data_IF_905549310112
#
_entry.id   IF_905549310112
#
_cell.length_a   1.000
_cell.length_b   1.000
_cell.length_c   1.000
_cell.angle_alpha   90.00
_cell.angle_beta   90.00
_cell.angle_gamma   90.00
#
_symmetry.space_group_name_H-M   'P 1'
#
loop_
_entity.id
_entity.type
_entity.pdbx_description
1 polymer ?
#
# COMPACT_ATOMS: atom_id res chain seq x y z
N UNK A 1 31.21 -2.80 42.41
CA UNK A 1 29.51 -2.28 41.76
C UNK A 1 29.23 -2.41 40.76
N UNK A 2 28.70 -3.89 40.30
CA UNK A 2 27.50 -4.06 39.13
C UNK A 2 26.65 -3.34 38.69
N UNK A 3 26.89 -2.21 37.40
CA UNK A 3 26.13 -1.64 36.85
C UNK A 3 25.05 -2.98 36.12
N UNK A 4 23.56 -2.81 37.02
CA UNK A 4 22.49 -3.29 35.90
C UNK A 4 21.84 -2.61 34.99
N UNK A 5 22.61 -2.21 34.32
CA UNK A 5 22.00 -1.74 32.85
C UNK A 5 20.83 -1.69 32.10
N UNK A 6 19.64 -2.36 32.87
CA UNK A 6 18.20 -2.54 31.76
C UNK A 6 17.34 -1.89 32.39
N UNK A 7 17.29 -0.86 31.77
CA UNK A 7 16.31 0.62 31.85
C UNK A 7 14.91 -0.29 31.28
N UNK A 8 14.17 -1.50 31.71
CA UNK A 8 12.72 -1.56 31.42
C UNK A 8 11.99 -0.45 31.22
N UNK A 9 11.85 -0.33 29.70
CA UNK A 9 10.52 0.91 29.26
C UNK A 9 9.26 0.05 29.61
N UNK A 10 7.66 0.60 30.56
CA UNK A 10 6.44 0.07 30.27
C UNK A 10 5.94 0.70 29.94
N UNK A 11 5.27 0.41 28.31
CA UNK A 11 4.19 1.31 27.93
C UNK A 11 2.97 1.01 28.85
N UNK A 12 2.46 2.21 28.81
CA UNK A 12 1.09 2.06 29.39
C UNK A 12 -0.22 1.18 28.62
N UNK A 13 -0.78 0.38 29.40
CA UNK A 13 -1.90 -0.04 29.23
C UNK A 13 -3.05 -0.05 28.59
N UNK A 14 -3.12 1.84 28.27
CA UNK A 14 -4.32 2.42 27.65
C UNK A 14 -3.53 2.41 26.22
N UNK A 15 -2.05 2.36 25.95
CA UNK A 15 -2.25 2.51 24.43
C UNK A 15 -1.10 1.19 23.32
N UNK A 16 -1.79 -0.01 24.72
CA UNK A 16 -1.26 -1.33 23.70
C UNK A 16 -3.02 -2.03 23.41
N UNK A 17 -2.40 -2.93 22.95
CA UNK A 17 -3.73 -4.08 22.30
C UNK A 17 -3.20 -5.20 23.08
N UNK A 18 -4.26 -5.90 23.16
CA UNK A 18 -4.00 -7.19 23.37
C UNK A 18 -3.94 -8.10 22.30
N UNK A 19 -2.43 -8.86 22.03
CA UNK A 19 -2.00 -9.27 20.89
C UNK A 19 -2.99 -11.00 20.71
N UNK A 20 -3.28 -11.26 21.53
CA UNK A 20 -4.52 -12.65 22.23
C UNK A 20 -5.69 -12.41 21.18
N UNK A 21 -6.62 -13.66 20.54
CA UNK A 21 -7.15 -13.58 20.32
C UNK A 21 -7.78 -12.15 18.88
N UNK A 22 -7.57 -12.76 17.33
CA UNK A 22 -8.07 -11.41 16.70
C UNK A 22 -7.24 -10.03 17.25
N UNK A 23 -6.18 -10.23 17.92
CA UNK A 23 -4.65 -8.66 18.06
C UNK A 23 -4.80 -7.81 17.09
N UNK A 24 -4.90 -8.39 15.57
CA UNK A 24 -4.29 -7.48 14.56
C UNK A 24 -6.28 -6.83 14.11
N UNK A 25 -7.20 -7.07 14.27
CA UNK A 25 -8.27 -6.89 13.83
C UNK A 25 -8.64 -5.38 15.18
N UNK A 26 -8.66 -6.38 16.13
CA UNK A 26 -8.86 -5.44 17.58
C UNK A 26 -7.66 -3.88 17.20
N UNK A 27 -6.13 -3.86 16.55
CA UNK A 27 -5.08 -2.60 16.65
C UNK A 27 -6.21 -2.32 15.15
N UNK A 28 -6.57 -2.75 14.48
CA UNK A 28 -7.21 -2.19 12.92
C UNK A 28 -8.18 -1.24 13.56
N UNK A 29 -8.94 -1.67 14.30
CA UNK A 29 -10.38 -0.92 14.87
C UNK A 29 -9.53 0.00 15.93
N UNK A 30 -8.91 -0.43 16.56
CA UNK A 30 -8.17 1.01 17.32
C UNK A 30 -7.94 2.38 16.75
N UNK A 31 -7.16 2.14 15.73
CA UNK A 31 -6.33 2.64 14.88
C UNK A 31 -7.58 3.82 13.78
N UNK A 32 -8.31 2.55 13.32
CA UNK A 32 -9.35 3.13 12.37
C UNK A 32 -10.76 2.49 12.97
N UNK A 33 -11.38 3.25 13.50
CA UNK A 33 -12.69 3.12 14.20
C UNK A 33 -13.63 3.16 13.02
N UNK A 34 -13.74 3.51 12.36
CA UNK A 34 -14.50 4.13 11.14
C UNK A 34 -14.22 3.67 10.10
N UNK A 35 -13.26 2.22 9.84
CA UNK A 35 -13.03 2.18 8.59
C UNK A 35 -13.81 1.15 7.86
N UNK A 36 -14.83 1.09 8.06
CA UNK A 36 -16.37 0.75 7.28
C UNK A 36 -17.40 1.78 7.06
N UNK A 37 -16.97 2.91 7.40
CA UNK A 37 -17.81 4.01 7.47
C UNK A 37 -16.51 5.09 6.41
N UNK A 38 -16.84 4.68 5.09
CA UNK A 38 -15.44 5.98 4.26
C UNK A 38 -15.90 7.51 3.78
N UNK A 39 -16.82 7.86 5.20
CA UNK A 39 -16.41 9.33 5.14
C UNK A 39 -16.20 9.74 6.26
N UNK A 40 -15.79 8.58 7.56
CA UNK A 40 -14.80 9.02 8.32
C UNK A 40 -13.45 8.46 8.48
N UNK A 41 -13.07 7.68 7.53
CA UNK A 41 -12.07 7.37 7.79
C UNK A 41 -10.24 8.24 8.26
N UNK A 42 -9.93 8.32 9.08
CA UNK A 42 -8.87 9.03 9.49
C UNK A 42 -7.35 8.52 8.97
N UNK A 43 -7.26 8.81 7.42
CA UNK A 43 -6.52 8.33 6.99
C UNK A 43 -5.09 8.96 7.29
N UNK A 44 -4.87 10.38 8.45
CA UNK A 44 -3.49 10.55 8.63
C UNK A 44 -2.62 9.34 9.80
N UNK A 45 -3.32 8.07 10.16
CA UNK A 45 -3.36 7.18 10.93
C UNK A 45 -2.25 5.93 10.47
N UNK A 46 -1.09 5.54 10.59
CA UNK A 46 -0.68 3.93 10.23
C UNK A 46 -0.36 3.39 10.98
N UNK A 47 -0.17 1.98 10.38
CA UNK A 47 0.40 0.73 11.70
C UNK A 47 1.46 0.57 10.37
N UNK A 48 2.78 0.61 11.60
CA UNK A 48 4.25 0.15 11.27
C UNK A 48 4.46 -1.38 11.46
N UNK A 49 4.82 -2.14 10.75
CA UNK A 49 5.42 -3.18 11.17
C UNK A 49 6.91 -3.86 10.91
N UNK A 50 7.87 -4.40 11.97
CA UNK A 50 9.16 -4.87 11.51
C UNK A 50 9.31 -5.43 10.56
N UNK A 51 8.51 -6.25 10.23
CA UNK A 51 8.39 -7.14 8.70
C UNK A 51 7.08 -6.90 7.77
N UNK A 52 7.44 -7.10 6.33
CA UNK A 52 6.98 -6.98 5.59
C UNK A 52 5.56 -8.06 5.42
N UNK A 53 5.56 -9.19 5.82
CA UNK A 53 4.77 -10.63 6.27
C UNK A 53 3.83 -9.88 6.80
N UNK A 54 3.98 -8.75 7.58
CA UNK A 54 3.07 -8.62 8.43
C UNK A 54 2.31 -7.66 8.11
N UNK A 55 2.72 -6.46 7.52
CA UNK A 55 2.74 -5.41 7.26
C UNK A 55 1.35 -6.27 5.57
N UNK A 56 1.90 -6.67 5.20
CA UNK A 56 0.80 -7.63 3.89
C UNK A 56 -0.52 -7.98 4.87
N UNK A 57 -0.36 -9.10 5.64
CA UNK A 57 -1.53 -9.56 6.58
C UNK A 57 -2.24 -8.17 7.08
N UNK A 58 -1.66 -7.24 7.36
CA UNK A 58 -2.56 -6.01 7.96
C UNK A 58 -3.48 -5.51 6.88
N UNK A 59 -2.56 -5.15 5.70
CA UNK A 59 -3.17 -4.32 4.63
C UNK A 59 -3.98 -5.37 3.85
N UNK A 60 -4.18 -6.38 3.66
CA UNK A 60 -5.02 -7.42 3.24
C UNK A 60 -6.28 -7.22 4.12
N UNK A 61 -6.34 -7.35 6.15
CA UNK A 61 -7.13 -7.34 6.12
C UNK A 61 -8.04 -6.11 6.35
N UNK A 62 -7.03 -4.64 6.38
CA UNK A 62 -8.15 -3.18 6.34
C UNK A 62 -8.49 -3.30 4.54
N UNK A 63 -8.20 -3.62 3.67
CA UNK A 63 -8.67 -3.84 2.78
C UNK A 63 -9.57 -4.65 2.63
N UNK A 64 -9.87 -5.79 3.15
CA UNK A 64 -11.15 -6.62 3.20
C UNK A 64 -12.47 -5.92 4.19
N UNK A 65 -12.14 -4.61 5.26
CA UNK A 65 -12.71 -4.42 6.19
C UNK A 65 -13.45 -3.19 5.19
N UNK A 66 -12.71 -2.44 4.23
CA UNK A 66 -13.08 -1.09 3.81
C UNK A 66 -14.49 -1.71 2.64
N UNK A 67 -15.36 -1.02 2.55
CA UNK A 67 -16.55 -1.46 2.05
C UNK A 67 -16.47 -1.09 0.35
N UNK A 68 -16.64 -1.70 -0.17
CA UNK A 68 -16.68 -1.42 -1.83
C UNK A 68 -17.44 -3.10 -2.60
N UNK A 69 -18.28 -2.08 -3.28
CA UNK A 69 -19.35 -2.96 -4.06
C UNK A 69 -18.24 -3.47 -5.27
N UNK A 70 -18.71 -4.34 -6.47
CA UNK A 70 -18.01 -5.06 -7.44
C UNK A 70 -16.82 -4.06 -7.97
N UNK A 71 -17.85 -3.29 -8.31
CA UNK A 71 -17.48 -1.96 -9.26
C UNK A 71 -16.82 -0.59 -9.08
N UNK A 72 -16.31 -0.89 -7.50
CA UNK A 72 -15.31 0.03 -7.08
C UNK A 72 -13.88 -0.61 -6.59
N UNK A 73 -14.07 -1.44 -6.98
CA UNK A 73 -12.63 -2.33 -6.98
C UNK A 73 -11.79 -2.98 -7.78
N UNK A 74 -10.73 -2.78 -8.28
CA UNK A 74 -9.68 -3.29 -9.44
C UNK A 74 -8.86 -3.97 -8.73
N UNK A 75 -8.64 -4.59 -10.05
CA UNK A 75 -7.46 -5.73 -9.79
C UNK A 75 -6.26 -5.28 -11.03
N UNK A 76 -5.28 -4.84 -10.95
CA UNK A 76 -3.78 -4.66 -12.06
C UNK A 76 -3.24 -5.37 -12.19
N UNK A 77 -2.62 -5.71 -12.69
CA UNK A 77 -1.53 -6.72 -13.23
C UNK A 77 -0.34 -6.61 -13.76
N UNK A 78 1.01 -7.11 -13.27
CA UNK A 78 2.22 -6.00 -14.03
C UNK A 78 2.69 -6.71 -15.22
N UNK A 79 2.54 -7.62 -15.70
CA UNK A 79 2.68 -8.62 -17.11
C UNK A 79 0.86 -8.62 -17.81
N UNK A 80 1.60 -7.59 -19.02
CA UNK A 80 1.03 -7.37 -20.36
C UNK A 80 1.73 -7.74 -20.93
N UNK A 81 3.06 -7.83 -21.30
CA UNK A 81 3.54 -7.97 -22.40
C UNK A 81 5.64 -8.18 -21.94
N UNK A 82 6.20 -8.78 -22.48
CA UNK A 82 7.74 -9.34 -22.92
C UNK A 82 7.93 -8.05 -23.63
N UNK A 83 9.26 -7.34 -22.96
CA UNK A 83 9.63 -6.14 -23.39
C UNK A 83 10.59 -6.49 -24.65
N UNK A 84 10.74 -7.78 -25.29
CA UNK A 84 11.32 -8.31 -26.63
C UNK A 84 10.78 -9.14 -26.98
N UNK A 85 10.30 -8.47 -28.30
CA UNK A 85 9.45 -9.57 -29.41
C UNK A 85 9.67 -10.95 -29.47
N UNK A 86 11.01 -11.10 -29.18
CA UNK A 86 11.96 -12.38 -29.84
C UNK A 86 11.72 -13.54 -28.44
N UNK A 87 11.16 -12.63 -27.70
CA UNK A 87 11.06 -13.65 -25.92
C UNK A 87 9.25 -13.81 -25.50
N UNK A 88 8.81 -13.27 -26.87
CA UNK A 88 7.27 -13.17 -26.20
C UNK A 88 6.73 -14.88 -26.59
N UNK A 89 6.09 -14.98 -25.69
CA UNK A 89 5.55 -16.23 -25.54
C UNK A 89 6.43 -17.24 -25.45
N UNK A 90 7.98 -16.89 -24.66
CA UNK A 90 8.71 -18.22 -24.09
C UNK A 90 8.22 -18.19 -22.64
N UNK A 91 7.28 -17.69 -22.22
CA UNK A 91 6.27 -17.99 -20.28
C UNK A 91 5.31 -17.28 -21.02
N UNK A 92 4.49 -18.03 -20.22
CA UNK A 92 2.94 -17.81 -20.03
C UNK A 92 2.37 -16.71 -19.04
N UNK A 93 1.76 -15.63 -19.78
CA UNK A 93 1.42 -14.32 -18.71
C UNK A 93 1.41 -15.07 -16.83
N UNK A 94 0.91 -15.89 -16.92
CA UNK A 94 0.31 -16.66 -15.51
C UNK A 94 1.66 -16.88 -15.20
N UNK A 95 2.66 -17.34 -15.60
CA UNK A 95 3.87 -17.74 -14.89
C UNK A 95 4.56 -16.10 -14.41
N UNK A 96 4.69 -15.13 -15.46
CA UNK A 96 5.44 -13.28 -14.96
C UNK A 96 4.57 -13.24 -14.16
N UNK A 97 3.05 -13.34 -13.88
CA UNK A 97 2.29 -12.90 -13.13
C UNK A 97 2.56 -13.46 -11.67
N UNK A 98 3.55 -14.98 -11.11
CA UNK A 98 3.80 -15.26 -10.29
C UNK A 98 5.30 -14.46 -9.78
N UNK A 99 5.42 -13.79 -10.21
CA UNK A 99 7.24 -13.76 -10.26
C UNK A 99 6.70 -12.32 -9.11
N UNK A 100 7.79 -11.89 -7.81
CA UNK A 100 7.27 -11.12 -7.34
C UNK A 100 9.18 -10.73 -6.88
N UNK A 101 9.77 -10.00 -7.67
CA UNK A 101 10.87 -9.88 -7.55
C UNK A 101 11.24 -9.17 -6.55
N UNK A 102 12.28 -8.82 -5.24
CA UNK A 102 12.37 -8.01 -4.63
C UNK A 102 12.55 -6.65 -4.87
N UNK A 103 11.70 -5.50 -4.35
CA UNK A 103 12.37 -4.19 -4.53
C UNK A 103 11.27 -3.66 -5.87
N UNK A 104 10.39 -4.38 -6.49
CA UNK A 104 9.34 -4.05 -7.26
C UNK A 104 7.60 -4.52 -6.52
N UNK A 105 6.58 -3.62 -6.74
CA UNK A 105 5.53 -3.79 -6.59
C UNK A 105 5.17 -5.12 -6.94
N UNK A 106 4.04 -5.42 -5.50
CA UNK A 106 3.79 -6.82 -5.90
C UNK A 106 2.80 -6.84 -7.38
N UNK A 107 2.64 -8.00 -8.04
CA UNK A 107 2.59 -8.27 -9.59
C UNK A 107 1.06 -8.07 -9.70
N UNK A 108 0.33 -8.29 -8.52
CA UNK A 108 -1.21 -7.78 -8.23
C UNK A 108 -1.39 -6.77 -7.82
N UNK A 109 -1.90 -5.87 -8.04
CA UNK A 109 -2.29 -4.71 -7.22
C UNK A 109 -4.00 -4.41 -6.77
N UNK A 110 -4.00 -5.17 -5.94
CA UNK A 110 -5.83 -5.02 -6.04
C UNK A 110 -5.89 -3.81 -4.98
N UNK A 111 -7.05 -3.12 -5.61
CA UNK A 111 -7.14 -1.63 -4.94
C UNK A 111 -8.77 -1.39 -4.92
N UNK A 112 -9.26 -0.44 -4.23
CA UNK A 112 -10.79 -0.72 -3.48
C UNK A 112 -10.85 1.38 -3.37
N UNK A 113 -11.76 1.25 -4.11
CA UNK A 113 -12.54 3.16 -3.54
C UNK A 113 -12.14 3.54 -2.12
N UNK A 114 -11.97 4.29 -2.11
CA UNK A 114 -11.71 5.00 -0.60
C UNK A 114 -10.09 4.44 0.02
N UNK A 115 -9.21 3.56 -0.21
CA UNK A 115 -8.38 3.06 0.13
C UNK A 115 -7.15 4.09 0.20
N UNK A 116 -6.94 3.88 1.31
CA UNK A 116 -5.48 4.58 1.39
C UNK A 116 -4.26 3.90 0.60
N UNK A 117 -3.20 4.77 -0.71
CA UNK A 117 -2.26 4.12 -0.89
C UNK A 117 -1.13 4.99 -0.86
N UNK A 118 0.04 4.65 -1.12
CA UNK A 118 1.40 4.95 -1.52
C UNK A 118 1.93 5.16 -2.72
N UNK A 119 2.34 6.27 -3.23
CA UNK A 119 3.95 5.90 -4.24
C UNK A 119 4.95 5.54 -3.85
N UNK A 120 5.41 4.71 -4.32
CA UNK A 120 6.67 3.86 -4.34
C UNK A 120 7.92 4.43 -4.67
N UNK A 121 7.86 5.48 -6.14
CA UNK A 121 8.47 6.33 -6.52
C UNK A 121 8.46 7.84 -6.95
N UNK A 122 9.15 8.49 -7.33
CA UNK A 122 8.92 9.89 -7.83
C UNK A 122 8.06 9.86 -9.28
N UNK A 123 7.03 10.93 -9.25
CA UNK A 123 6.14 10.31 -10.85
C UNK A 123 6.10 12.21 -11.08
N UNK A 124 6.08 13.00 -10.43
CA UNK A 124 6.44 14.87 -10.64
C UNK A 124 6.30 15.21 -9.39
N UNK A 125 7.42 15.56 -9.05
CA UNK A 125 8.01 16.31 -7.82
C UNK A 125 7.34 17.07 -7.45
N UNK A 126 6.94 18.31 -8.66
CA UNK A 126 6.10 19.65 -8.66
C UNK A 126 4.93 19.91 -8.44
N UNK A 127 3.83 18.64 -8.42
CA UNK A 127 2.61 17.92 -7.83
C UNK A 127 2.76 17.55 -6.57
N UNK A 128 3.60 17.34 -6.01
CA UNK A 128 3.77 16.10 -4.50
C UNK A 128 3.56 14.98 -5.04
N UNK A 129 3.94 14.50 -6.03
CA UNK A 129 3.93 13.17 -6.36
C UNK A 129 5.15 12.71 -6.07
N UNK A 130 5.87 12.45 -5.41
CA UNK A 130 7.38 11.56 -4.79
C UNK A 130 6.59 10.67 -4.26
N UNK A 131 8.02 9.34 -3.82
CA UNK A 131 7.90 8.69 -3.52
C UNK A 131 7.71 9.08 -1.91
N UNK A 132 6.61 7.76 -1.16
CA UNK A 132 5.94 7.98 0.12
C UNK A 132 5.03 8.93 0.12
N UNK A 133 4.22 9.78 -0.83
CA UNK A 133 3.07 10.60 -1.02
C UNK A 133 2.27 9.71 -0.62
N UNK A 134 1.27 9.82 0.48
CA UNK A 134 0.06 9.12 0.75
C UNK A 134 -1.20 9.75 0.05
N UNK A 135 -2.11 8.91 -0.23
CA UNK A 135 -3.43 9.33 -0.98
C UNK A 135 -4.49 7.99 -0.80
N UNK A 136 -5.43 8.77 -1.39
CA UNK A 136 -6.74 8.22 -1.31
C UNK A 136 -7.28 7.97 -2.37
N UNK A 137 -7.92 6.65 -3.07
CA UNK A 137 -8.77 6.21 -3.85
C UNK A 137 -9.93 6.60 -3.67
N UNK A 138 -10.10 7.88 -4.76
CA UNK A 138 -11.15 8.42 -5.12
C UNK A 138 -12.21 7.81 -6.02
N UNK A 139 -11.63 7.40 -7.47
CA UNK A 139 -12.51 6.51 -8.17
C UNK A 139 -11.34 5.55 -9.13
N UNK A 140 -11.84 4.72 -9.86
CA UNK A 140 -11.49 3.53 -10.40
C UNK A 140 -12.14 3.70 -12.06
N UNK A 141 -11.01 4.04 -12.71
CA UNK A 141 -11.24 3.90 -13.95
C UNK A 141 -10.67 3.00 -15.03
N UNK A 142 -10.46 2.78 -16.12
CA UNK A 142 -9.95 1.35 -17.04
C UNK A 142 -8.58 1.56 -17.24
N UNK A 143 -7.81 2.93 -17.13
CA UNK A 143 -6.32 2.75 -17.19
C UNK A 143 -5.92 3.27 -16.29
N UNK A 144 -6.63 4.04 -15.41
CA UNK A 144 -6.27 5.21 -14.59
C UNK A 144 -7.11 5.15 -13.19
N UNK A 145 -6.49 5.21 -12.41
CA UNK A 145 -6.42 5.71 -10.71
C UNK A 145 -6.33 7.30 -10.41
N UNK A 146 -7.95 7.60 -10.22
CA UNK A 146 -8.10 9.10 -9.82
C UNK A 146 -8.25 9.11 -8.04
N UNK A 147 -6.90 9.68 -7.34
CA UNK A 147 -6.67 9.89 -6.32
C UNK A 147 -6.89 11.11 -5.59
N UNK A 148 -6.84 11.31 -4.09
CA UNK A 148 -6.51 12.64 -3.61
C UNK A 148 -5.57 12.38 -2.69
N UNK A 149 -4.49 13.29 -2.67
CA UNK A 149 -3.57 13.85 -1.68
C UNK A 149 -3.83 13.42 -0.32
N UNK A 150 -3.33 13.34 0.55
CA UNK A 150 -3.94 12.98 1.92
C UNK A 150 -2.75 13.08 2.82
N UNK A 151 -1.77 13.92 2.33
CA UNK A 151 -0.38 14.21 3.48
C UNK A 151 0.62 14.87 2.07
N UNK A 152 1.05 16.34 2.90
CA UNK A 152 1.81 17.31 2.64
C UNK A 152 1.62 18.12 3.00
N UNK A 153 2.16 19.19 2.16
CA UNK A 153 1.77 20.52 1.22
C UNK A 153 1.06 20.32 0.10
N UNK A 154 0.69 19.61 -0.29
CA UNK A 154 -0.38 19.51 -1.76
C UNK A 154 -1.56 18.22 -1.49
N UNK A 155 -1.88 18.66 0.18
CA UNK A 155 -2.66 17.76 0.40
C UNK A 155 -4.40 18.35 -0.26
N UNK A 156 -4.97 17.39 -0.10
CA UNK A 156 -6.70 17.54 -0.83
C UNK A 156 -6.37 17.78 -2.36
N UNK A 157 -5.44 18.11 -2.67
CA UNK A 157 -5.26 18.03 -4.83
C UNK A 157 -5.76 16.24 -5.14
N UNK A 158 -6.43 16.91 -6.06
CA UNK A 158 -6.93 15.15 -7.63
C UNK A 158 -6.03 14.99 -8.22
N UNK A 159 -5.02 13.58 -8.05
CA UNK A 159 -4.69 13.17 -9.02
C UNK A 159 -4.74 12.40 -10.12
N UNK A 160 -4.28 12.22 -11.03
CA UNK A 160 -4.90 11.09 -11.69
C UNK A 160 -3.74 9.92 -11.65
N UNK A 161 -3.44 8.94 -11.74
CA UNK A 161 -2.21 7.87 -11.95
C UNK A 161 -2.41 6.77 -12.94
N UNK A 162 -2.00 7.33 -13.96
CA UNK A 162 -1.80 6.45 -15.39
C UNK A 162 -1.46 5.10 -14.98
N UNK A 163 -1.86 4.07 -15.89
CA UNK A 163 -0.57 2.49 -15.78
C UNK A 163 0.72 2.96 -16.23
N UNK A 164 1.34 2.46 -15.40
CA UNK A 164 2.83 2.86 -15.29
C UNK A 164 3.55 1.48 -16.36
N UNK A 165 4.33 1.49 -17.09
CA UNK A 165 5.13 -0.17 -17.60
C UNK A 165 6.56 -0.06 -16.76
N UNK A 166 6.53 -1.17 -16.01
CA UNK A 166 7.87 -1.58 -15.63
C UNK A 166 8.80 -2.09 -16.16
N UNK A 167 10.04 -1.67 -17.25
CA UNK A 167 11.00 -1.90 -18.38
C UNK A 167 11.63 -2.41 -17.27
N UNK A 168 12.44 -3.44 -17.09
CA UNK A 168 13.44 -4.06 -16.52
C UNK A 168 14.85 -3.76 -16.48
N UNK A 169 14.94 -2.42 -17.40
CA UNK A 169 16.08 -2.07 -18.02
C UNK A 169 16.25 -0.69 -16.66
N UNK A 170 16.42 -0.27 -15.52
CA UNK A 170 17.25 0.80 -15.25
C UNK A 170 18.01 -0.31 -13.65
N UNK A 171 18.92 -1.08 -13.42
CA UNK A 171 19.55 -0.99 -12.37
C UNK A 171 19.98 0.18 -11.68
N UNK A 172 19.90 0.73 -10.33
CA UNK A 172 20.37 1.81 -9.49
C UNK A 172 20.79 1.14 -8.13
N UNK A 173 21.99 0.62 -7.85
CA UNK A 173 22.54 0.71 -6.39
C UNK A 173 22.00 1.71 -5.56
N UNK A 174 22.01 2.06 -4.53
CA UNK A 174 22.56 1.68 -3.19
C UNK A 174 22.08 1.82 -1.68
N UNK A 175 21.57 0.50 -0.64
CA UNK A 175 20.94 0.80 0.44
C UNK A 175 19.99 1.79 0.62
#
# INVERSE_FOLDING_TARGET
MSCSGQSQVEIPNNICVNPFENGSNKLIDKVYPYLTNTRDIDLNRSILATKNENVDMINNLVMDKLPATHDQTKTCLTADSVADDDQQGLYPIEFLNTLTPSGKPPHRLYVKKNAPIILLRNLNPKEGLLNGTRLCVVNLGKRIIKARIITGSMEGNTVFLPRITITSIQFWTAV
#
